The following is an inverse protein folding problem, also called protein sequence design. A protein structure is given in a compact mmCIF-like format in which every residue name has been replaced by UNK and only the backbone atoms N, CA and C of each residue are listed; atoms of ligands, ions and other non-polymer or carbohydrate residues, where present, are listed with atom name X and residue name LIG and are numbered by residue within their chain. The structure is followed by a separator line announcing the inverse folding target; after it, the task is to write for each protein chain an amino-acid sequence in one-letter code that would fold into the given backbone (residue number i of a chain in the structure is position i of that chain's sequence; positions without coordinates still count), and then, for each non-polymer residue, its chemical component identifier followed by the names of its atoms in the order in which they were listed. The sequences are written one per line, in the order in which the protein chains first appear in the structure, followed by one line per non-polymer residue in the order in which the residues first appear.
data_IF_365727342802
#
_entry.id   IF_365727342802
#
_cell.length_a   1.000
_cell.length_b   1.000
_cell.length_c   1.000
_cell.angle_alpha   90.00
_cell.angle_beta   90.00
_cell.angle_gamma   90.00
#
_symmetry.space_group_name_H-M   'P 1'
#
loop_
_entity.id
_entity.type
_entity.pdbx_description
1 polymer ?
#
# COMPACT_ATOMS: atom_id res chain seq x y z
N UNK A 1 1.53 2.75 -14.70
CA UNK A 1 0.64 1.92 -14.12
C UNK A 1 0.61 1.09 -14.86
N UNK A 2 0.80 0.70 -16.44
CA UNK A 2 0.81 -0.68 -16.55
C UNK A 2 1.54 -2.02 -15.68
N UNK A 3 2.62 -1.42 -15.06
CA UNK A 3 3.69 -2.18 -14.60
C UNK A 3 3.19 -2.47 -13.10
N UNK A 4 2.21 -2.06 -12.27
CA UNK A 4 1.45 -2.02 -11.42
C UNK A 4 0.40 -2.71 -11.73
N UNK A 5 -0.33 -2.67 -13.31
CA UNK A 5 -1.59 -3.39 -13.42
C UNK A 5 -1.27 -5.29 -13.28
N UNK A 6 0.27 -5.05 -14.46
CA UNK A 6 0.78 -6.46 -14.03
C UNK A 6 1.15 -6.88 -12.99
N UNK A 7 1.79 -6.50 -12.07
CA UNK A 7 2.21 -6.50 -10.86
C UNK A 7 0.60 -7.23 -10.03
N UNK A 8 -0.04 -6.35 -10.28
CA UNK A 8 -1.77 -7.27 -8.98
C UNK A 8 -2.52 -8.27 -9.70
N UNK A 9 -2.09 -8.19 -10.74
CA UNK A 9 -2.79 -9.40 -11.67
C UNK A 9 -2.33 -10.60 -11.90
N UNK A 10 -0.95 -10.67 -11.00
CA UNK A 10 -0.11 -11.69 -10.82
C UNK A 10 -0.35 -11.83 -9.39
N UNK A 11 -0.93 -11.43 -8.54
CA UNK A 11 -1.53 -11.45 -6.73
C UNK A 11 -2.73 -12.17 -6.83
N UNK A 12 -2.45 -13.76 -7.23
CA UNK A 12 -4.14 -14.73 -6.87
C UNK A 12 -4.97 -14.21 -6.30
N UNK A 13 -4.52 -14.39 -5.10
CA UNK A 13 -5.77 -13.76 -3.95
C UNK A 13 -6.47 -12.59 -4.28
N UNK A 14 -6.08 -11.40 -4.72
CA UNK A 14 -6.37 -10.42 -5.00
C UNK A 14 -7.21 -9.84 -6.42
N UNK A 15 -6.33 -10.87 -7.56
CA UNK A 15 -6.86 -11.20 -8.94
C UNK A 15 -8.16 -11.62 -9.29
N UNK A 16 -8.26 -13.27 -8.51
CA UNK A 16 -9.06 -13.83 -8.79
C UNK A 16 -10.14 -12.98 -7.67
N UNK A 17 -10.47 -12.58 -6.49
CA UNK A 17 -11.33 -11.98 -5.92
C UNK A 17 -12.29 -11.08 -7.03
N UNK A 18 -11.63 -10.12 -7.64
CA UNK A 18 -11.81 -8.66 -8.74
C UNK A 18 -12.17 -9.70 -10.06
N UNK A 19 -11.63 -11.14 -10.53
CA UNK A 19 -12.24 -11.94 -11.44
C UNK A 19 -13.71 -12.61 -11.46
N UNK A 20 -13.78 -13.36 -10.25
CA UNK A 20 -15.60 -13.61 -9.70
C UNK A 20 -16.53 -12.77 -9.50
N UNK A 21 -16.11 -11.34 -9.06
CA UNK A 21 -17.20 -10.41 -9.15
C UNK A 21 -18.15 -10.52 -9.83
N UNK A 22 -19.43 -10.54 -9.90
CA UNK A 22 -20.49 -10.46 -10.72
C UNK A 22 -20.45 -9.07 -11.21
N UNK A 23 -20.93 -8.73 -12.87
CA UNK A 23 -20.41 -7.61 -13.58
C UNK A 23 -21.60 -6.98 -13.01
N UNK A 24 -21.53 -5.18 -13.04
CA UNK A 24 -22.03 -4.65 -12.47
C UNK A 24 -23.81 -4.59 -13.49
N UNK A 25 -23.26 -4.98 -14.71
CA UNK A 25 -24.63 -5.13 -15.67
C UNK A 25 -25.32 -6.44 -14.93
N UNK A 26 -25.10 -6.91 -14.23
CA UNK A 26 -26.16 -8.02 -13.66
C UNK A 26 -26.84 -7.48 -12.18
N UNK A 27 -26.43 -6.57 -11.43
CA UNK A 27 -26.84 -5.39 -10.83
C UNK A 27 -28.47 -4.88 -10.93
N UNK A 28 -28.07 -4.45 -12.10
CA UNK A 28 -28.80 -3.09 -12.45
C UNK A 28 -30.01 -4.60 -13.34
N UNK A 29 -31.16 -5.20 -12.55
CA UNK A 29 -31.84 -6.00 -13.50
C UNK A 29 -32.72 -5.94 -14.61
N UNK A 30 -32.28 -4.85 -15.40
CA UNK A 30 -32.90 -4.36 -16.75
C UNK A 30 -32.02 -4.64 -17.48
N UNK A 31 -32.37 -5.47 -18.95
CA UNK A 31 -31.56 -5.48 -20.41
C UNK A 31 -30.28 -6.26 -20.84
N UNK A 32 -30.82 -7.81 -20.32
CA UNK A 32 -30.18 -8.63 -21.36
C UNK A 32 -31.03 -8.27 -22.94
N UNK A 33 -30.08 -8.10 -23.51
CA UNK A 33 -30.08 -8.24 -24.82
C UNK A 33 -30.91 -7.07 -26.19
N UNK A 34 -29.56 -6.12 -26.37
CA UNK A 34 -29.63 -5.35 -27.12
C UNK A 34 -28.24 -4.86 -27.48
N UNK A 35 -27.75 -5.25 -28.70
CA UNK A 35 -26.13 -4.58 -28.89
C UNK A 35 -26.79 -2.72 -29.34
N UNK A 36 -25.65 -2.49 -28.08
CA UNK A 36 -25.61 -0.70 -28.24
C UNK A 36 -25.38 -0.09 -29.29
N UNK A 37 -25.61 0.28 -30.16
CA UNK A 37 -25.13 1.81 -30.30
C UNK A 37 -25.04 3.15 -30.18
N UNK A 38 -24.14 3.17 -30.23
CA UNK A 38 -23.35 4.72 -28.96
C UNK A 38 -24.41 5.95 -29.31
N UNK A 39 -25.11 6.64 -28.70
CA UNK A 39 -26.35 7.80 -29.02
C UNK A 39 -26.00 8.55 -27.65
N UNK A 40 -25.22 9.77 -28.06
CA UNK A 40 -24.87 10.71 -26.88
C UNK A 40 -26.09 11.29 -26.16
N UNK A 41 -26.80 11.04 -25.15
CA UNK A 41 -27.45 11.51 -24.44
C UNK A 41 -28.11 11.11 -23.37
N UNK A 42 -27.71 10.38 -21.98
CA UNK A 42 -28.38 10.69 -20.87
C UNK A 42 -27.49 11.12 -19.70
N UNK A 43 -27.32 12.21 -18.97
CA UNK A 43 -26.34 12.19 -17.68
C UNK A 43 -26.74 11.41 -16.60
N UNK A 44 -26.19 10.07 -16.04
CA UNK A 44 -25.60 9.52 -15.00
C UNK A 44 -24.78 8.39 -15.20
N UNK A 45 -23.53 8.77 -15.99
CA UNK A 45 -22.25 7.69 -16.09
C UNK A 45 -21.59 7.71 -14.14
N UNK A 46 -22.21 6.65 -13.92
CA UNK A 46 -21.31 6.96 -12.28
C UNK A 46 -19.81 6.02 -12.96
N UNK A 47 -19.03 6.98 -13.00
CA UNK A 47 -17.79 5.74 -13.70
C UNK A 47 -17.38 5.14 -12.40
N UNK A 48 -17.15 3.19 -12.17
CA UNK A 48 -16.61 2.72 -11.31
C UNK A 48 -15.48 2.31 -11.83
N UNK A 49 -14.51 2.81 -10.81
CA UNK A 49 -13.16 2.24 -10.88
C UNK A 49 -12.80 0.49 -10.73
N UNK A 50 -13.60 0.14 -9.58
CA UNK A 50 -14.09 -1.55 -9.87
C UNK A 50 -14.45 -2.09 -10.73
N UNK A 51 -15.42 -1.29 -11.34
CA UNK A 51 -15.64 -2.52 -12.90
C UNK A 51 -14.76 -2.66 -13.89
N UNK A 52 -13.80 -1.19 -13.83
CA UNK A 52 -12.87 -1.52 -15.32
C UNK A 52 -12.01 -1.83 -14.70
N UNK A 53 -11.83 -1.99 -13.56
CA UNK A 53 -10.18 -2.63 -13.09
C UNK A 53 -10.61 -3.95 -13.18
N UNK A 54 -11.44 -4.81 -12.31
CA UNK A 54 -12.05 -6.01 -13.12
C UNK A 54 -12.29 -6.30 -14.86
N UNK A 55 -12.82 -5.52 -15.70
CA UNK A 55 -12.38 -5.89 -16.60
C UNK A 55 -11.46 -5.89 -17.61
N UNK A 56 -10.54 -5.01 -16.89
CA UNK A 56 -9.22 -5.30 -17.18
C UNK A 56 -8.40 -6.19 -16.81
N UNK A 57 -8.60 -6.75 -15.52
CA UNK A 57 -8.10 -8.15 -15.05
C UNK A 57 -8.83 -9.47 -15.98
N UNK A 58 -9.83 -9.28 -16.25
CA UNK A 58 -10.45 -10.11 -17.05
C UNK A 58 -9.70 -10.49 -18.24
N UNK A 59 -8.91 -9.31 -19.34
CA UNK A 59 -8.60 -9.44 -19.95
C UNK A 59 -7.76 -9.86 -20.05
N UNK A 60 -6.84 -9.20 -19.26
CA UNK A 60 -5.24 -9.79 -18.64
C UNK A 60 -5.00 -11.58 -19.32
N UNK A 61 -6.33 -11.79 -18.73
CA UNK A 61 -6.45 -13.43 -18.32
C UNK A 61 -7.32 -14.35 -19.40
N UNK A 62 -7.35 -13.65 -20.52
CA UNK A 62 -8.52 -14.40 -21.57
C UNK A 62 -7.81 -15.04 -22.19
N UNK A 63 -6.45 -15.37 -22.54
CA UNK A 63 -5.67 -16.41 -23.10
C UNK A 63 -5.20 -15.26 -24.73
N UNK A 64 -5.28 -14.36 -24.68
CA UNK A 64 -5.28 -13.99 -25.64
C UNK A 64 -3.58 -13.08 -25.93
N UNK A 65 -2.92 -13.30 -27.00
CA UNK A 65 -0.75 -13.64 -26.99
C UNK A 65 -1.00 -11.88 -27.64
N UNK A 66 -1.76 -11.06 -27.55
CA UNK A 66 -1.80 -9.99 -28.12
C UNK A 66 -1.52 -8.84 -26.73
N UNK A 67 -0.68 -7.81 -26.78
CA UNK A 67 -1.05 -6.67 -25.95
C UNK A 67 -2.42 -6.20 -26.43
N UNK A 68 -2.76 -5.88 -25.08
CA UNK A 68 -4.13 -4.34 -25.38
C UNK A 68 -3.91 -3.37 -24.89
N UNK A 69 -4.86 -2.11 -25.05
CA UNK A 69 -4.86 -0.81 -24.42
C UNK A 69 -5.64 -1.03 -22.93
N UNK A 70 -5.68 -0.44 -22.25
CA UNK A 70 -7.04 -0.34 -21.24
C UNK A 70 -7.77 0.80 -20.89
N UNK A 71 -8.20 1.63 -22.33
CA UNK A 71 -8.35 3.06 -22.42
C UNK A 71 -9.66 2.97 -21.23
N UNK A 72 -10.28 2.59 -21.46
CA UNK A 72 -11.30 2.70 -20.42
C UNK A 72 -11.27 2.52 -19.00
N UNK A 73 -10.27 1.96 -18.43
CA UNK A 73 -9.42 2.13 -17.35
C UNK A 73 -9.03 3.39 -17.18
N UNK A 74 -7.79 3.81 -17.90
CA UNK A 74 -7.00 4.73 -18.57
C UNK A 74 -8.09 6.27 -17.69
N UNK A 75 -9.35 6.43 -18.40
CA UNK A 75 -10.17 7.19 -18.57
C UNK A 75 -10.67 7.34 -17.63
N UNK A 76 -11.08 6.30 -16.38
CA UNK A 76 -11.69 6.56 -15.16
C UNK A 76 -10.66 6.86 -14.38
N UNK A 77 -9.80 6.12 -14.38
CA UNK A 77 -8.33 6.81 -13.15
C UNK A 77 -7.97 8.38 -13.75
N UNK A 78 -8.60 9.03 -14.84
CA UNK A 78 -7.95 10.61 -15.07
C UNK A 78 -9.21 11.58 -14.50
N UNK A 79 -10.27 10.54 -14.69
CA UNK A 79 -11.16 11.40 -14.16
C UNK A 79 -11.22 11.33 -12.37
N UNK A 80 -10.92 10.49 -12.12
CA UNK A 80 -11.07 10.32 -10.33
C UNK A 80 -9.54 11.03 -9.88
N UNK A 81 -8.89 10.86 -10.75
CA UNK A 81 -7.42 10.96 -9.97
C UNK A 81 -6.48 11.91 -11.25
N UNK A 82 -7.25 13.25 -11.26
CA UNK A 82 -7.00 14.90 -11.45
C UNK A 82 -5.17 15.10 -11.25
N UNK A 83 -3.92 14.21 -10.57
CA UNK A 83 -2.66 14.70 -10.46
C UNK A 83 -2.28 13.65 -11.45
N UNK A 84 -3.24 12.29 -12.06
CA UNK A 84 -2.08 11.80 -12.89
C UNK A 84 -2.95 11.94 -14.25
N UNK A 85 -3.47 13.25 -15.04
CA UNK A 85 -3.94 13.64 -16.20
C UNK A 85 -2.91 14.31 -16.76
N UNK A 86 -2.73 13.37 -18.33
CA UNK A 86 -1.66 14.14 -19.51
C UNK A 86 -0.61 13.18 -19.53
N UNK A 87 0.12 12.71 -20.18
CA UNK A 87 0.98 12.14 -20.32
C UNK A 87 2.59 12.12 -20.15
N UNK A 88 2.42 12.57 -18.88
CA UNK A 88 3.70 13.11 -17.90
C UNK A 88 4.64 11.71 -17.30
N UNK A 89 5.60 11.29 -17.36
CA UNK A 89 5.88 10.53 -16.35
C UNK A 89 5.89 10.26 -15.02
N UNK A 90 5.14 9.37 -13.97
CA UNK A 90 4.70 9.27 -12.61
C UNK A 90 5.39 8.34 -12.04
N UNK A 91 5.08 8.44 -10.92
CA UNK A 91 5.55 7.26 -10.09
C UNK A 91 4.78 6.59 -9.87
N UNK A 92 5.47 4.99 -9.79
CA UNK A 92 4.29 4.24 -10.07
C UNK A 92 3.98 3.24 -8.31
N UNK A 93 4.68 4.08 -7.30
CA UNK A 93 4.26 3.78 -6.13
C UNK A 93 3.65 4.50 -5.79
N UNK A 94 2.97 6.06 -5.53
CA UNK A 94 2.24 7.05 -5.57
C UNK A 94 0.98 6.70 -6.18
N UNK A 95 1.12 6.09 -7.63
CA UNK A 95 -0.32 5.37 -8.47
C UNK A 95 -1.00 4.16 -7.74
N UNK A 96 0.06 3.39 -7.36
CA UNK A 96 -0.16 2.06 -6.65
C UNK A 96 -1.03 2.63 -5.54
N UNK A 97 -0.89 3.39 -4.48
CA UNK A 97 -1.09 3.53 -3.22
C UNK A 97 -2.95 4.64 -3.82
N UNK A 98 -2.70 5.47 -4.47
CA UNK A 98 -3.86 6.18 -5.26
C UNK A 98 -5.18 4.58 -5.57
N UNK A 99 -4.67 3.68 -6.30
CA UNK A 99 -5.41 2.79 -6.41
C UNK A 99 -5.90 1.87 -5.92
N UNK A 100 -5.04 1.27 -4.77
CA UNK A 100 -5.29 1.07 -3.90
C UNK A 100 -6.24 1.67 -3.01
N UNK A 101 -6.28 2.99 -2.61
CA UNK A 101 -7.12 3.59 -1.52
C UNK A 101 -8.79 3.74 -2.65
N UNK A 102 -8.68 4.61 -3.84
CA UNK A 102 -9.79 4.20 -4.40
C UNK A 102 -10.57 3.05 -4.41
N UNK A 103 -10.00 1.93 -5.10
CA UNK A 103 -10.83 0.53 -4.64
C UNK A 103 -11.05 0.09 -3.36
N UNK A 104 -10.32 0.60 -2.32
CA UNK A 104 -10.92 0.10 -1.18
C UNK A 104 -12.24 0.94 -0.87
N UNK A 105 -12.39 2.42 -1.45
CA UNK A 105 -13.31 3.22 -0.74
C UNK A 105 -14.61 3.25 -1.31
N UNK A 106 -14.37 2.92 -2.65
CA UNK A 106 -15.39 2.99 -3.35
C UNK A 106 -15.79 0.91 -3.28
N UNK A 107 -15.64 0.56 -2.90
CA UNK A 107 -16.20 -1.04 -2.00
C UNK A 107 -16.78 -0.98 -0.83
N UNK A 108 -16.43 -0.07 -0.03
CA UNK A 108 -16.93 0.25 1.00
C UNK A 108 -18.40 1.07 0.49
N UNK A 109 -18.55 2.08 -0.22
CA UNK A 109 -19.21 2.99 -0.36
C UNK A 109 -20.72 1.85 -1.05
N UNK A 110 -20.40 1.08 -1.62
CA UNK A 110 -21.27 -0.10 -2.04
C UNK A 110 -22.05 -1.00 -1.19
N UNK A 111 -21.21 -0.98 0.22
CA UNK A 111 -22.31 -1.81 1.27
C UNK A 111 -22.94 -0.99 1.90
N UNK A 112 -22.75 0.18 1.86
CA UNK A 112 -23.87 1.58 2.89
C UNK A 112 -24.80 1.75 1.63
N UNK A 113 -25.16 0.58 1.19
CA UNK A 113 -26.25 0.67 -0.03
C UNK A 113 -28.03 0.12 0.64
N UNK A 114 -27.54 -1.17 1.61
CA UNK A 114 -28.66 -1.56 2.37
C UNK A 114 -28.86 -0.86 3.46
N UNK A 115 -30.13 -0.95 4.01
CA UNK A 115 -31.14 -0.26 5.27
C UNK A 115 -30.73 -1.63 6.12
N UNK A 116 -29.47 -1.28 6.84
CA UNK A 116 -29.64 -1.84 7.86
C UNK A 116 -31.08 -1.91 8.91
N UNK A 117 -31.71 -2.88 9.47
CA UNK A 117 -33.12 -2.40 9.88
C UNK A 117 -32.64 -1.67 11.48
N UNK A 118 -33.26 -0.49 11.71
CA UNK A 118 -33.09 0.37 12.58
C UNK A 118 -32.72 -0.61 14.12
N UNK A 119 -32.43 -0.67 15.02
CA UNK A 119 -32.21 -1.30 16.41
C UNK A 119 -31.49 -0.17 17.29
N UNK A 120 -32.12 0.02 17.97
CA UNK A 120 -31.95 1.05 19.33
C UNK A 120 -30.58 1.10 19.89
N UNK A 121 -30.24 2.04 20.81
CA UNK A 121 -28.90 1.81 21.40
C UNK A 121 -29.27 1.44 22.93
N UNK A 122 -28.33 0.36 23.34
CA UNK A 122 -28.58 -0.24 24.89
C UNK A 122 -27.27 -1.12 24.78
N UNK A 123 -26.96 0.05 26.67
CA UNK A 123 -25.75 -0.74 26.72
C UNK A 123 -25.49 -1.99 27.42
N UNK A 124 -24.20 -2.07 27.02
CA UNK A 124 -23.61 -2.80 28.23
C UNK A 124 -22.27 -3.86 27.66
N UNK A 125 -20.88 -3.52 28.22
CA UNK A 125 -20.02 -4.30 28.77
C UNK A 125 -19.23 -5.49 27.24
N UNK A 126 -18.20 -5.49 27.48
CA UNK A 126 -17.00 -5.82 27.04
C UNK A 126 -16.92 -7.51 27.08
N UNK A 127 -16.43 -7.60 25.51
CA UNK A 127 -15.24 -8.96 25.28
C UNK A 127 -14.16 -8.60 23.88
N UNK A 128 -12.74 -8.84 24.38
CA UNK A 128 -11.18 -7.57 24.00
C UNK A 128 -11.30 -9.23 22.70
N UNK A 129 -11.66 -8.67 21.30
CA UNK A 129 -11.55 -9.00 20.19
C UNK A 129 -11.05 -7.80 19.40
N UNK A 130 -9.72 -7.47 19.26
CA UNK A 130 -9.35 -6.30 18.79
C UNK A 130 -9.76 -6.14 16.95
N UNK A 131 -10.69 -5.64 17.01
CA UNK A 131 -10.98 -5.23 15.80
C UNK A 131 -10.45 -4.25 15.05
N UNK A 132 -9.38 -4.27 14.93
CA UNK A 132 -8.56 -3.11 13.77
C UNK A 132 -9.22 -2.83 12.97
N UNK A 133 -10.37 -1.94 12.92
CA UNK A 133 -11.46 -1.04 11.70
C UNK A 133 -11.06 0.61 11.61
N UNK A 134 -9.89 0.42 10.96
CA UNK A 134 -9.89 2.04 10.23
C UNK A 134 -11.73 2.43 9.84
N UNK A 135 -12.42 3.04 10.78
CA UNK A 135 -13.56 3.58 10.53
C UNK A 135 -14.06 2.98 9.16
N UNK A 136 -14.27 1.40 8.86
CA UNK A 136 -15.08 1.41 7.81
C UNK A 136 -14.77 -0.35 7.47
N UNK A 137 -15.72 -0.41 6.31
CA UNK A 137 -16.04 -1.86 5.87
C UNK A 137 -14.74 -2.87 5.77
N UNK A 138 -14.20 -3.65 6.62
CA UNK A 138 -13.22 -4.58 5.44
C UNK A 138 -13.58 -4.89 4.11
N UNK A 139 -12.26 -4.61 3.12
CA UNK A 139 -12.57 -5.30 1.76
C UNK A 139 -11.34 -5.45 1.44
N UNK A 140 -11.55 -6.61 0.28
CA UNK A 140 -10.40 -7.28 -0.37
C UNK A 140 -9.01 -6.16 -0.26
N UNK A 141 -8.95 -5.01 -0.42
CA UNK A 141 -7.40 -4.02 -0.24
C UNK A 141 -6.95 -4.39 1.32
N UNK A 142 -7.83 -4.34 2.00
CA UNK A 142 -7.49 -4.35 3.57
C UNK A 142 -6.92 -5.88 3.62
N UNK A 143 -7.68 -6.81 3.83
CA UNK A 143 -7.50 -8.21 3.75
C UNK A 143 -6.35 -8.89 3.27
N UNK A 144 -5.91 -8.43 2.22
CA UNK A 144 -5.12 -8.65 1.26
C UNK A 144 -3.23 -7.86 1.71
N UNK A 145 -3.58 -6.81 1.61
CA UNK A 145 -2.40 -5.87 1.83
C UNK A 145 -1.85 -4.97 3.42
N UNK A 146 -3.37 -5.41 4.03
CA UNK A 146 -3.88 -4.44 5.16
C UNK A 146 -2.54 -5.33 5.91
N UNK A 147 -1.75 -4.24 6.93
CA UNK A 147 -0.62 -4.76 7.88
C UNK A 147 -1.36 -3.72 9.00
N UNK A 148 -0.36 -3.77 10.01
CA UNK A 148 -0.27 -2.42 11.29
C UNK A 148 1.42 -2.54 11.91
N UNK A 149 1.53 -1.27 11.90
CA UNK A 149 2.75 -0.74 12.63
C UNK A 149 2.38 -0.57 14.08
N UNK A 150 3.11 -0.85 14.96
CA UNK A 150 3.60 0.06 16.02
C UNK A 150 4.33 1.41 16.27
N UNK A 151 3.78 2.22 16.12
CA UNK A 151 5.15 3.44 16.26
C UNK A 151 5.06 3.66 17.95
N UNK A 152 6.40 3.57 18.40
CA UNK A 152 7.13 4.13 19.86
C UNK A 152 7.48 5.26 19.58
N UNK A 153 7.04 6.29 20.87
CA UNK A 153 8.20 7.35 20.68
C UNK A 153 8.43 7.62 22.03
N UNK A 154 9.34 8.17 22.73
CA UNK A 154 9.73 7.78 24.11
C UNK A 154 10.62 9.45 24.17
N UNK A 155 9.95 9.92 25.18
CA UNK A 155 10.62 11.40 25.74
C UNK A 155 11.68 11.50 26.40
N UNK A 156 12.96 11.84 25.58
CA UNK A 156 14.35 11.38 26.47
C UNK A 156 14.30 12.95 28.06
N UNK A 157 13.16 13.38 27.97
CA UNK A 157 13.10 14.47 29.05
C UNK A 157 12.24 13.62 30.16
N UNK A 158 11.54 13.38 29.88
CA UNK A 158 10.39 13.16 30.94
C UNK A 158 10.80 11.53 31.12
N UNK A 159 10.86 10.79 29.69
CA UNK A 159 10.38 9.11 29.96
C UNK A 159 8.96 9.11 29.66
N UNK A 160 8.28 9.37 29.50
CA UNK A 160 7.17 9.36 29.01
C UNK A 160 6.97 8.54 27.59
N UNK A 161 6.50 7.73 27.22
CA UNK A 161 5.99 6.70 26.30
C UNK A 161 4.62 6.92 25.78
N UNK A 162 4.62 7.05 24.23
CA UNK A 162 3.47 6.96 23.40
C UNK A 162 3.88 6.13 22.44
N UNK A 163 2.70 5.27 22.33
CA UNK A 163 1.79 3.95 21.28
C UNK A 163 1.10 4.82 20.05
N UNK A 164 1.43 4.29 19.08
CA UNK A 164 0.21 4.15 17.94
C UNK A 164 0.25 3.17 17.34
N UNK A 165 -0.77 2.75 16.77
CA UNK A 165 -0.92 1.80 15.48
C UNK A 165 -1.48 2.24 14.61
N UNK A 166 -0.54 2.09 14.04
CA UNK A 166 -0.88 2.96 12.34
C UNK A 166 -0.77 1.91 11.26
N UNK A 167 -2.04 1.26 10.28
CA UNK A 167 -2.11 0.85 9.54
C UNK A 167 -1.52 0.86 8.48
N UNK A 168 -1.20 -0.22 7.38
CA UNK A 168 -0.60 0.39 6.22
C UNK A 168 -1.15 -1.05 5.11
N UNK A 169 -0.64 -0.52 3.83
CA UNK A 169 -1.12 -1.16 2.56
C UNK A 169 0.49 -1.29 2.25
N UNK A 170 2.12 -0.86 2.43
CA UNK A 170 2.99 -1.03 2.06
C UNK A 170 3.77 -0.25 3.19
N UNK A 171 5.33 -1.04 2.91
CA UNK A 171 6.08 -0.01 3.72
C UNK A 171 7.67 -0.08 2.82
N UNK A 172 7.11 1.34 3.01
CA UNK A 172 8.25 2.99 2.09
C UNK A 172 9.71 2.82 2.86
N UNK A 173 10.56 1.76 2.53
CA UNK A 173 12.31 1.80 3.07
C UNK A 173 13.13 2.51 2.27
N UNK A 174 13.76 3.20 3.55
CA UNK A 174 14.79 4.17 3.33
C UNK A 174 16.25 2.86 2.92
N UNK A 175 16.99 3.20 1.71
CA UNK A 175 18.08 3.07 1.55
C UNK A 175 18.93 3.66 2.24
N UNK A 176 19.69 2.55 3.72
CA UNK A 176 20.76 3.31 4.19
C UNK A 176 21.62 4.11 3.85
N UNK A 177 22.01 5.32 4.51
CA UNK A 177 22.93 6.31 4.03
C UNK A 177 24.28 5.56 3.55
N UNK A 178 24.89 4.74 4.72
CA UNK A 178 26.28 4.03 3.99
C UNK A 178 26.22 3.61 3.07
N UNK A 179 25.42 3.01 2.12
CA UNK A 179 25.10 2.60 0.63
C UNK A 179 25.23 3.24 -0.26
N UNK A 180 24.40 4.52 -0.27
CA UNK A 180 24.31 5.47 -1.21
C UNK A 180 25.62 5.84 -1.84
N UNK A 181 27.01 6.04 -1.39
CA UNK A 181 27.88 6.80 -1.50
C UNK A 181 28.88 5.92 -3.22
N UNK A 182 28.77 7.07 -3.77
CA UNK A 182 29.71 6.60 -5.41
C UNK A 182 30.93 6.88 -4.69
N UNK A 183 31.96 5.49 -4.86
CA UNK A 183 33.35 5.25 -4.69
C UNK A 183 34.03 6.74 -4.76
N UNK A 184 35.10 6.94 -3.75
CA UNK A 184 36.56 8.15 -3.93
C UNK A 184 37.07 6.31 -4.26
N UNK A 185 38.49 6.53 -4.98
CA UNK A 185 39.15 5.68 -5.52
C UNK A 185 40.12 4.35 -5.15
N UNK A 186 40.01 4.28 -3.69
CA UNK A 186 40.84 3.01 -2.83
C UNK A 186 40.14 2.53 -1.87
N UNK A 187 40.15 1.00 -2.22
CA UNK A 187 40.29 -0.31 -1.07
C UNK A 187 39.23 -0.69 -0.33
N UNK A 188 38.80 -1.75 -0.71
CA UNK A 188 38.21 -2.57 0.04
C UNK A 188 36.68 -2.91 -0.24
N UNK A 189 36.09 -4.38 -0.69
CA UNK A 189 34.63 -4.72 -1.32
C UNK A 189 33.96 -4.05 -0.33
N UNK A 190 33.13 -3.06 -0.81
CA UNK A 190 32.12 -2.60 0.31
C UNK A 190 31.01 -3.43 0.19
N UNK A 191 30.29 -4.00 1.49
CA UNK A 191 28.85 -4.35 1.73
C UNK A 191 28.37 -4.17 0.86
N UNK A 192 27.65 -5.37 -0.07
CA UNK A 192 26.21 -5.25 -0.74
C UNK A 192 24.88 -4.70 0.16
N UNK A 193 24.36 -4.10 -0.48
CA UNK A 193 22.98 -3.51 0.56
C UNK A 193 21.90 -4.47 0.32
N UNK A 194 21.39 -4.89 1.32
CA UNK A 194 20.09 -5.96 0.89
C UNK A 194 19.11 -5.47 1.72
N UNK A 195 17.95 -6.27 1.44
CA UNK A 195 16.32 -5.63 1.51
C UNK A 195 16.58 -5.71 3.01
N UNK A 196 17.30 -6.54 4.23
CA UNK A 196 17.40 -6.80 4.85
C UNK A 196 17.42 -5.81 6.10
N UNK A 197 18.91 -5.11 5.09
CA UNK A 197 19.65 -3.83 5.82
C UNK A 197 18.58 -2.81 6.00
N UNK A 198 17.69 -2.71 4.29
CA UNK A 198 16.92 -1.60 5.00
C UNK A 198 15.23 -1.56 5.88
N UNK A 199 15.11 -2.87 6.07
CA UNK A 199 13.85 -3.21 6.97
C UNK A 199 14.47 -3.24 8.26
N UNK A 200 16.03 -3.41 8.76
CA UNK A 200 16.57 -3.13 9.82
C UNK A 200 16.50 -1.88 10.13
N UNK A 201 16.96 -0.97 9.33
CA UNK A 201 17.10 0.70 8.96
C UNK A 201 15.55 1.04 9.29
N UNK A 202 14.68 0.44 8.89
CA UNK A 202 13.14 0.96 9.36
C UNK A 202 12.57 0.38 10.30
N UNK A 203 13.09 -0.70 11.30
CA UNK A 203 12.53 -0.70 12.30
C UNK A 203 13.74 -0.52 13.33
N UNK A 204 15.32 0.19 13.45
CA UNK A 204 15.97 0.19 14.45
C UNK A 204 15.54 1.54 15.44
N UNK A 205 15.67 2.07 16.78
CA UNK A 205 15.61 2.49 17.07
C UNK A 205 16.41 4.04 16.46
N UNK A 206 15.16 5.38 16.55
CA UNK A 206 16.23 6.22 15.75
C UNK A 206 15.92 7.66 16.99
N UNK A 207 16.52 8.32 17.35
CA UNK A 207 16.23 9.73 17.75
C UNK A 207 15.88 10.82 16.88
N UNK A 208 14.94 11.34 17.11
CA UNK A 208 14.38 12.28 16.27
C UNK A 208 15.16 13.56 16.10
N UNK A 209 15.58 13.92 14.76
CA UNK A 209 16.38 15.20 14.57
C UNK A 209 15.79 16.53 14.67
N UNK A 210 16.18 17.47 15.29
CA UNK A 210 15.71 18.71 15.18
C UNK A 210 14.73 19.28 14.88
N UNK A 211 14.09 19.05 13.80
CA UNK A 211 13.37 18.98 12.80
C UNK A 211 11.80 18.81 13.23
N UNK A 212 12.17 17.27 13.52
CA UNK A 212 11.21 16.15 13.64
C UNK A 212 10.80 16.18 15.43
N UNK A 213 11.59 17.18 16.25
CA UNK A 213 11.35 16.83 17.61
C UNK A 213 9.83 16.57 18.14
N UNK A 214 9.34 15.10 18.37
CA UNK A 214 8.19 15.03 19.00
C UNK A 214 7.51 16.25 20.22
N UNK A 215 5.90 16.58 20.11
CA UNK A 215 5.28 17.26 21.19
C UNK A 215 4.31 16.59 22.28
N UNK A 216 6.15 16.29 23.50
CA UNK A 216 5.25 15.55 24.47
C UNK A 216 4.36 16.33 24.88
N UNK A 217 2.95 14.81 25.21
CA UNK A 217 1.63 15.16 26.03
C UNK A 217 2.28 15.99 27.44
N UNK A 218 3.00 15.10 28.02
CA UNK A 218 3.51 15.34 29.66
C UNK A 218 4.08 17.10 29.75
N UNK A 219 4.99 17.22 28.87
CA UNK A 219 6.14 18.39 29.01
C UNK A 219 5.07 19.63 28.65
N UNK A 220 4.33 19.44 27.26
CA UNK A 220 3.58 20.58 26.97
C UNK A 220 4.52 21.36 25.73
N UNK A 221 5.53 20.32 25.42
CA UNK A 221 6.28 21.14 24.32
C UNK A 221 6.88 20.27 23.47
N UNK A 222 7.64 20.64 22.54
CA UNK A 222 8.68 19.83 21.58
C UNK A 222 10.06 19.46 22.02
N UNK A 223 9.89 18.10 22.07
CA UNK A 223 11.11 17.34 23.00
C UNK A 223 12.07 16.19 22.07
N UNK A 224 13.32 16.13 22.46
CA UNK A 224 14.13 15.47 22.39
C UNK A 224 13.10 14.27 22.59
N UNK A 225 13.24 12.99 21.50
CA UNK A 225 12.33 11.65 21.63
C UNK A 225 13.21 10.62 20.82
N UNK A 226 13.24 9.44 21.59
CA UNK A 226 13.44 8.61 20.00
C UNK A 226 11.95 7.78 19.62
N UNK A 227 12.41 6.76 18.38
CA UNK A 227 11.11 6.85 17.74
C UNK A 227 11.58 5.52 17.32
N UNK A 228 11.03 4.16 17.11
CA UNK A 228 10.63 2.92 17.04
C UNK A 228 9.80 2.41 15.98
N UNK A 229 9.56 1.62 15.03
CA UNK A 229 8.68 1.18 14.13
C UNK A 229 8.98 -0.39 14.72
N UNK A 230 7.63 -1.23 15.21
CA UNK A 230 7.63 -3.04 15.45
C UNK A 230 6.20 -2.96 14.38
N UNK A 231 6.63 -4.08 13.32
CA UNK A 231 5.50 -4.81 12.74
C UNK A 231 4.45 -5.51 13.74
N UNK A 232 3.14 -4.99 13.93
CA UNK A 232 2.45 -5.56 14.90
C UNK A 232 1.74 -6.75 13.86
N UNK A 233 1.23 -6.14 12.74
CA UNK A 233 0.61 -7.28 11.99
C UNK A 233 0.91 -6.93 10.84
N UNK A 234 1.45 -8.33 10.02
CA UNK A 234 1.82 -8.45 8.43
C UNK A 234 0.40 -8.75 7.63
N UNK A 235 0.60 -7.90 6.58
CA UNK A 235 -0.22 -8.53 5.38
C UNK A 235 -0.05 -9.88 4.70
N UNK A 236 -1.60 -10.08 4.07
CA UNK A 236 -0.91 -11.73 3.33
C UNK A 236 -0.32 -11.45 1.85
N UNK A 237 -0.43 -10.14 1.67
CA UNK A 237 0.75 -9.73 0.46
C UNK A 237 1.75 -8.47 1.32
N UNK A 238 2.58 -8.80 1.26
CA UNK A 238 3.56 -7.45 1.93
C UNK A 238 4.13 -6.43 0.39
N UNK A 239 3.86 -5.25 0.50
CA UNK A 239 4.30 -4.75 -0.50
C UNK A 239 5.60 -4.03 0.19
N UNK A 240 6.65 -3.82 -0.56
CA UNK A 240 7.63 -3.03 0.13
C UNK A 240 8.10 -2.31 -1.30
N UNK A 241 8.14 -1.10 -0.75
CA UNK A 241 8.31 0.23 -1.64
C UNK A 241 9.66 0.73 -1.29
N UNK A 242 10.98 0.96 -2.13
CA UNK A 242 12.39 1.35 -1.88
C UNK A 242 12.00 2.98 -2.25
N UNK A 243 12.32 3.68 -1.52
CA UNK A 243 12.28 4.98 -1.42
C UNK A 243 13.79 5.24 -2.05
N UNK A 244 13.74 5.52 -3.70
CA UNK A 244 14.88 5.38 -4.59
C UNK A 244 15.08 6.77 -4.47
N UNK A 245 13.74 7.75 -5.04
CA UNK A 245 13.79 9.38 -5.49
C UNK A 245 14.04 10.12 -4.48
N UNK A 246 14.34 10.99 -4.46
CA UNK A 246 14.40 11.75 -2.97
C UNK A 246 14.44 13.53 -3.91
N UNK A 247 14.14 14.49 -3.42
CA UNK A 247 14.13 16.20 -3.59
C UNK A 247 15.67 16.56 -3.05
N UNK A 248 16.67 17.29 -3.76
CA UNK A 248 17.17 17.99 -3.21
C UNK A 248 16.52 19.55 -3.34
N UNK A 249 17.49 20.54 -2.79
CA UNK A 249 16.66 21.99 -3.18
C UNK A 249 16.04 22.41 -4.56
N UNK A 250 16.84 21.67 -5.68
CA UNK A 250 16.54 21.71 -6.96
C UNK A 250 16.24 20.55 -8.08
N UNK A 251 16.91 20.18 -7.35
CA UNK A 251 17.26 18.50 -8.39
C UNK A 251 16.37 17.18 -7.36
N UNK A 252 15.40 16.62 -8.53
CA UNK A 252 14.73 15.47 -8.24
C UNK A 252 16.21 14.44 -8.29
N UNK A 253 16.32 13.59 -7.07
CA UNK A 253 17.48 12.46 -7.32
C UNK A 253 17.14 11.28 -7.70
N UNK A 254 17.71 10.22 -7.58
CA UNK A 254 17.38 8.61 -8.19
C UNK A 254 18.65 7.96 -7.19
N UNK A 255 18.12 7.26 -6.29
CA UNK A 255 19.57 6.04 -5.74
C UNK A 255 19.41 4.80 -6.42
N UNK A 256 20.62 5.03 -7.47
CA UNK A 256 20.87 3.88 -8.26
C UNK A 256 21.56 2.47 -7.30
N UNK A 257 21.74 2.35 -6.05
CA UNK A 257 21.73 1.73 -5.16
C UNK A 257 21.62 0.30 -5.43
N UNK A 258 22.61 -1.26 -5.93
CA UNK A 258 21.87 -1.92 -6.29
C UNK A 258 21.29 -2.38 -4.56
N UNK A 259 20.65 -3.07 -4.33
CA UNK A 259 19.74 -4.02 -3.21
C UNK A 259 19.22 -5.14 -3.57
N UNK A 260 19.91 -5.79 -3.25
CA UNK A 260 19.67 -7.68 -2.93
C UNK A 260 18.46 -8.21 -2.11
N UNK A 261 17.69 -8.82 -2.69
CA UNK A 261 16.60 -9.17 -1.86
C UNK A 261 16.08 -10.88 -2.40
N UNK A 262 15.66 -11.81 -1.27
CA UNK A 262 15.70 -13.20 -2.10
C UNK A 262 14.27 -13.03 -2.20
N UNK A 263 14.64 -14.22 -3.57
CA UNK A 263 13.44 -14.48 -4.13
C UNK A 263 12.58 -15.40 -3.15
N UNK A 264 12.54 -16.16 -2.67
CA UNK A 264 12.08 -17.03 -1.86
C UNK A 264 12.42 -16.82 -0.37
N UNK A 265 11.49 -17.06 1.17
CA UNK A 265 11.66 -17.27 2.54
C UNK A 265 12.12 -15.85 2.84
N UNK A 266 11.78 -14.92 2.63
CA UNK A 266 11.88 -13.34 2.96
C UNK A 266 11.62 -13.76 4.98
N UNK A 267 12.35 -13.77 5.81
CA UNK A 267 11.86 -13.75 6.58
C UNK A 267 11.62 -12.62 7.93
N UNK A 268 10.61 -11.89 7.85
CA UNK A 268 9.84 -10.71 8.94
C UNK A 268 9.86 -11.41 10.23
N UNK A 269 10.37 -12.27 10.96
CA UNK A 269 10.42 -12.24 12.14
C UNK A 269 11.00 -11.33 13.00
N UNK A 270 12.30 -11.25 12.75
CA UNK A 270 12.84 -10.17 13.58
C UNK A 270 12.59 -8.75 13.83
N UNK A 271 11.36 -8.36 12.92
CA UNK A 271 10.62 -7.19 12.65
C UNK A 271 9.37 -6.83 13.32
N UNK A 272 8.52 -8.13 13.70
CA UNK A 272 7.68 -8.50 14.56
C UNK A 272 7.81 -7.96 16.32
N UNK A 273 6.54 -7.47 16.52
CA UNK A 273 6.66 -6.84 18.26
C UNK A 273 6.46 -8.37 18.21
N UNK A 274 7.39 -9.17 19.63
CA UNK A 274 7.22 -10.10 20.13
C UNK A 274 5.97 -10.38 20.90
N UNK A 275 4.94 -11.07 20.19
CA UNK A 275 3.42 -11.31 21.64
C UNK A 275 3.86 -12.41 22.26
N UNK A 276 3.97 -12.62 23.62
CA UNK A 276 4.02 -13.40 24.78
C UNK A 276 3.69 -14.75 23.95
N UNK A 277 2.31 -14.79 23.53
CA UNK A 277 1.70 -16.11 23.06
C UNK A 277 0.80 -16.41 21.74
N UNK A 278 1.59 -15.88 20.58
CA UNK A 278 1.63 -16.29 19.35
C UNK A 278 1.88 -15.80 18.19
N UNK A 279 3.39 -16.16 17.72
CA UNK A 279 3.92 -16.08 16.22
C UNK A 279 2.81 -16.24 15.15
N UNK A 280 2.35 -15.31 14.06
CA UNK A 280 2.07 -15.41 13.34
C UNK A 280 2.31 -16.65 12.50
N UNK A 281 1.33 -18.04 12.28
CA UNK A 281 1.06 -19.34 11.45
C UNK A 281 1.97 -18.69 10.07
N UNK A 282 2.50 -17.58 9.97
CA UNK A 282 3.36 -17.16 8.52
C UNK A 282 4.06 -16.30 8.57
N UNK A 283 5.37 -16.07 8.60
CA UNK A 283 6.26 -14.90 8.79
C UNK A 283 7.65 -14.58 7.54
N UNK A 284 7.74 -16.03 7.12
CA UNK A 284 7.94 -15.99 5.47
C UNK A 284 7.30 -15.55 4.14
N UNK A 285 7.98 -15.00 3.42
CA UNK A 285 7.22 -14.18 2.21
C UNK A 285 8.28 -15.17 0.94
N UNK A 286 7.40 -15.13 -0.18
CA UNK A 286 8.11 -15.52 -1.24
C UNK A 286 7.83 -14.17 -2.47
N UNK A 287 8.55 -13.87 -3.38
CA UNK A 287 8.57 -12.63 -4.05
C UNK A 287 7.23 -12.95 -5.40
N UNK A 288 6.39 -12.45 -5.49
CA UNK A 288 5.11 -12.79 -6.33
C UNK A 288 5.78 -11.51 -7.71
N UNK A 289 6.22 -10.52 -7.72
CA UNK A 289 6.02 -9.40 -8.65
C UNK A 289 7.60 -8.38 -7.97
N UNK A 290 7.91 -7.54 -9.31
CA UNK A 290 8.92 -6.41 -8.88
C UNK A 290 8.70 -5.67 -9.72
N UNK A 291 8.15 -4.38 -9.23
CA UNK A 291 8.26 -2.95 -9.79
C UNK A 291 9.92 -2.15 -10.54
N UNK A 292 9.97 -2.38 -11.40
CA UNK A 292 11.59 -1.62 -12.01
C UNK A 292 11.61 -0.37 -13.05
N UNK A 293 12.24 0.28 -12.49
CA UNK A 293 11.88 2.02 -13.56
C UNK A 293 13.95 1.98 -13.49
N UNK A 294 13.37 2.09 -14.87
CA UNK A 294 15.29 2.36 -15.63
C UNK A 294 15.26 3.62 -16.09
N UNK A 295 15.93 4.44 -16.48
CA UNK A 295 16.09 6.07 -16.77
C UNK A 295 16.54 7.12 -14.91
N UNK A 296 16.59 8.50 -15.21
CA UNK A 296 16.40 8.79 -14.38
C UNK A 296 14.94 9.40 -14.20
N UNK A 297 14.62 9.86 -13.12
CA UNK A 297 13.59 10.20 -12.32
C UNK A 297 13.53 11.36 -12.16
#
# INVERSE_FOLDING_TARGET
MNAILQSLSNIQVFSCYFKELPSVALRSGKMAGRRMYHTRSQGDSSVSLVEEFRKTLCSLWQGSQTAFSPDALFYVIWKIMPSFRGYQQQDAHEFLRYLLDHLHREMQGSKNGSPSPTLAPDRAKHTSESKCCINGTSTIVTSVFGGVLQNEVYCLICGTESRKFDPFLDLSLDIPSQFRIKTTKDQEPRPTCTLNDCLRSFTDLEELDETELYMCHKCKKRQKSTKKFWIQKLPKVLCLHLKRFHWTAFLRNKIDTYVEFPKRGLDMKSYLLEPENSLPERCLYDLSAVVVHHGSG
#
